data_IF_753877643416
#
_entry.id   IF_753877643416
#
_cell.length_a   1.000
_cell.length_b   1.000
_cell.length_c   1.000
_cell.angle_alpha   90.00
_cell.angle_beta   90.00
_cell.angle_gamma   90.00
#
_symmetry.space_group_name_H-M   'P 1'
#
loop_
_entity.id
_entity.type
_entity.pdbx_description
1 polymer ?
#
# COMPACT_ATOMS: atom_id res chain seq x y z
N UNK A 1 1.53 22.24 12.36
CA UNK A 1 1.56 21.23 11.60
C UNK A 1 0.34 20.82 10.96
N UNK A 2 0.70 19.87 9.75
CA UNK A 2 -0.27 19.74 8.80
C UNK A 2 -0.70 18.29 9.47
N UNK A 3 -1.85 17.81 10.14
CA UNK A 3 -2.74 16.22 10.51
C UNK A 3 -2.49 15.63 9.41
N UNK A 4 -1.89 14.57 10.06
CA UNK A 4 -1.76 13.64 8.78
C UNK A 4 -2.65 12.19 9.30
N UNK A 5 -2.84 11.35 8.22
CA UNK A 5 -3.76 9.93 9.13
C UNK A 5 -2.25 9.31 9.27
N UNK A 6 -2.88 7.92 10.63
CA UNK A 6 -2.05 6.69 11.04
C UNK A 6 -1.38 6.09 9.92
N UNK A 7 -0.20 5.87 10.14
CA UNK A 7 0.47 5.15 9.37
C UNK A 7 -0.01 3.51 8.71
N UNK A 8 -0.49 3.01 7.59
CA UNK A 8 -0.67 2.19 7.02
C UNK A 8 -0.07 1.36 6.00
N UNK A 9 -0.59 0.33 6.38
CA UNK A 9 0.38 -0.53 4.92
C UNK A 9 -0.33 -0.83 3.73
N UNK A 10 0.03 -0.87 2.65
CA UNK A 10 -0.62 -0.77 1.21
C UNK A 10 0.38 -2.17 0.84
N UNK A 11 -0.54 -2.41 0.17
CA UNK A 11 -0.18 -3.77 -0.85
C UNK A 11 -0.82 -3.60 -2.73
N UNK A 12 0.38 -3.98 -3.18
CA UNK A 12 -0.10 -3.44 -4.65
C UNK A 12 0.78 -4.04 -5.84
N UNK A 13 -0.18 -4.64 -6.82
CA UNK A 13 0.89 -5.67 -8.17
C UNK A 13 2.13 -4.55 -8.35
N UNK A 14 3.44 -5.44 -8.66
CA UNK A 14 4.62 -4.77 -9.02
C UNK A 14 4.22 -3.87 -10.43
N UNK A 15 4.35 -2.37 -10.34
CA UNK A 15 4.43 -1.60 -11.58
C UNK A 15 2.71 -1.29 -11.79
N UNK A 16 1.97 -1.60 -10.90
CA UNK A 16 0.89 -0.91 -10.28
C UNK A 16 0.66 -0.11 -9.48
N UNK A 17 0.62 1.41 -10.25
CA UNK A 17 0.65 2.57 -8.74
C UNK A 17 -0.80 3.49 -8.38
N UNK A 18 -1.62 3.04 -8.58
CA UNK A 18 -3.12 3.74 -8.72
C UNK A 18 -4.67 3.26 -8.29
N UNK A 19 -4.65 2.09 -7.78
CA UNK A 19 -6.17 2.37 -7.69
C UNK A 19 -6.10 0.57 -6.90
N UNK A 20 -5.69 -0.37 -6.82
CA UNK A 20 -5.74 -1.49 -6.06
C UNK A 20 -4.61 -2.22 -4.62
N UNK A 21 -4.46 -0.64 -3.94
CA UNK A 21 -4.05 -1.26 -2.97
C UNK A 21 -4.72 -1.73 -1.91
N UNK A 22 -4.15 -2.64 -1.53
CA UNK A 22 -4.87 -3.52 -0.02
C UNK A 22 -4.64 -3.05 1.13
N UNK A 23 -5.26 -1.85 1.82
CA UNK A 23 -5.26 -1.24 3.26
C UNK A 23 -4.85 -2.23 4.58
N UNK A 24 -4.15 -2.00 5.16
CA UNK A 24 -4.63 -2.40 6.71
C UNK A 24 -3.41 -1.68 7.55
N UNK A 25 -3.57 -2.36 8.85
CA UNK A 25 -2.75 -1.93 9.79
C UNK A 25 -1.77 -2.59 10.10
N UNK A 26 -1.26 -3.87 9.67
CA UNK A 26 0.08 -4.43 9.60
C UNK A 26 0.47 -4.72 8.13
N UNK A 27 1.58 -5.29 8.35
CA UNK A 27 2.48 -5.12 6.78
C UNK A 27 1.69 -6.88 6.26
N UNK A 28 1.96 -7.80 7.25
CA UNK A 28 1.22 -8.91 7.02
C UNK A 28 -0.05 -9.28 6.41
N UNK A 29 -1.05 -8.60 7.32
CA UNK A 29 -2.31 -8.59 6.92
C UNK A 29 -2.47 -7.40 5.45
N UNK A 30 -2.36 -6.77 5.12
CA UNK A 30 -1.92 -6.18 3.85
C UNK A 30 -1.79 -7.13 2.56
N UNK A 31 -0.32 -8.09 2.97
CA UNK A 31 -0.08 -9.53 2.54
C UNK A 31 -1.28 -10.17 2.04
N UNK A 32 -1.48 -10.59 3.04
CA UNK A 32 -2.17 -11.70 3.38
C UNK A 32 -3.91 -11.39 2.41
N UNK A 33 -4.42 -9.79 2.57
CA UNK A 33 -5.56 -9.50 1.57
C UNK A 33 -5.23 -9.84 0.25
N UNK A 34 -4.00 -9.08 -0.30
CA UNK A 34 -3.81 -9.55 -1.84
C UNK A 34 -3.25 -10.80 -1.68
N UNK A 35 -3.02 -11.57 -1.09
CA UNK A 35 -2.91 -12.56 -1.90
C UNK A 35 -3.89 -13.98 -1.48
N UNK A 36 -5.17 -13.28 -0.85
CA UNK A 36 -6.51 -14.09 -1.30
C UNK A 36 -6.79 -13.74 -2.47
N UNK A 37 -6.24 -12.72 -3.21
CA UNK A 37 -7.05 -12.19 -4.43
C UNK A 37 -5.98 -12.84 -5.63
N UNK A 38 -4.94 -12.89 -5.61
CA UNK A 38 -3.36 -13.16 -6.11
C UNK A 38 -3.02 -14.33 -6.04
N UNK A 39 -2.45 -15.33 -6.62
CA UNK A 39 -1.79 -16.53 -6.21
C UNK A 39 -0.53 -16.70 -6.21
N UNK A 40 0.20 -17.70 -5.86
CA UNK A 40 1.49 -17.72 -5.65
C UNK A 40 2.42 -17.45 -6.96
N UNK A 41 3.63 -16.75 -6.70
CA UNK A 41 4.44 -16.37 -7.93
C UNK A 41 4.13 -15.06 -8.10
N UNK A 42 3.25 -14.17 -8.12
CA UNK A 42 3.03 -13.46 -8.23
C UNK A 42 3.66 -11.94 -7.61
N UNK A 43 4.33 -11.20 -8.35
CA UNK A 43 4.98 -9.74 -7.93
C UNK A 43 4.61 -8.94 -7.00
N UNK A 44 4.70 -8.34 -5.71
CA UNK A 44 3.51 -7.45 -5.23
C UNK A 44 4.92 -6.36 -4.48
N UNK A 45 4.37 -5.04 -4.55
CA UNK A 45 4.74 -4.38 -3.86
C UNK A 45 4.21 -3.64 -2.50
N UNK A 46 4.90 -3.77 -1.20
CA UNK A 46 4.72 -3.78 0.08
C UNK A 46 4.93 -2.15 0.70
N UNK A 47 4.20 -1.32 0.97
CA UNK A 47 4.37 0.04 1.42
C UNK A 47 3.90 0.50 3.07
N UNK A 48 4.75 0.94 4.08
CA UNK A 48 4.22 1.95 4.51
C UNK A 48 3.90 3.20 4.11
N UNK A 49 2.35 4.03 4.03
CA UNK A 49 1.92 5.32 3.87
C UNK A 49 1.19 6.15 4.81
N UNK A 50 1.20 7.10 4.31
CA UNK A 50 0.50 7.57 4.92
C UNK A 50 0.04 8.91 4.35
N UNK A 51 -1.45 9.71 4.33
CA UNK A 51 -1.54 10.67 3.99
C UNK A 51 -1.90 11.88 4.78
N UNK A 52 -2.05 13.02 3.99
CA UNK A 52 -2.79 14.23 4.59
C UNK A 52 -4.16 14.24 4.92
N UNK A 53 -4.45 14.63 6.10
CA UNK A 53 -6.11 14.61 6.38
C UNK A 53 -6.84 16.12 6.68
N UNK A 54 -5.45 17.26 5.99
CA UNK A 54 -6.17 18.14 6.35
C UNK A 54 -7.10 18.66 5.15
N UNK A 55 -8.41 19.21 5.59
CA UNK A 55 -9.46 19.27 5.10
C UNK A 55 -9.74 20.08 3.56
N UNK A 56 -8.24 21.45 3.59
CA UNK A 56 -8.19 21.76 3.02
C UNK A 56 -7.89 20.94 1.34
N UNK A 57 -7.67 20.24 1.63
CA UNK A 57 -7.53 19.19 0.37
C UNK A 57 -8.99 18.09 0.18
N UNK A 58 -9.68 17.97 0.65
CA UNK A 58 -11.15 17.03 0.72
C UNK A 58 -11.76 17.92 -0.83
N UNK A 59 -11.40 16.53 -1.58
CA UNK A 59 -12.49 16.76 -2.86
C UNK A 59 -10.90 17.02 -3.83
N UNK A 60 -9.97 17.42 -3.40
CA UNK A 60 -9.01 17.66 -4.71
C UNK A 60 -8.67 16.19 -5.58
N UNK A 61 -8.11 16.26 -6.71
CA UNK A 61 -7.64 14.84 -6.95
C UNK A 61 -6.58 14.41 -6.82
N UNK A 62 -5.92 15.75 -6.00
CA UNK A 62 -4.27 15.28 -5.33
C UNK A 62 -4.18 15.45 -4.02
N UNK A 63 -3.57 14.65 -3.29
CA UNK A 63 -3.95 14.48 -2.04
C UNK A 63 -1.87 14.92 -1.93
N UNK A 64 -1.62 15.86 -1.78
CA UNK A 64 0.43 16.55 -1.48
C UNK A 64 0.94 15.86 -0.89
N UNK A 65 1.10 15.07 0.39
CA UNK A 65 1.91 14.54 0.98
C UNK A 65 1.35 12.71 1.47
N UNK A 66 1.79 11.86 0.69
CA UNK A 66 1.75 10.57 0.56
C UNK A 66 3.49 10.48 1.45
N UNK A 67 3.80 10.27 2.33
CA UNK A 67 4.53 10.11 2.88
C UNK A 67 5.02 8.64 2.95
N UNK A 68 6.26 7.93 2.62
CA UNK A 68 6.38 6.34 2.10
C UNK A 68 7.35 6.05 3.27
N UNK A 69 7.41 4.98 3.91
CA UNK A 69 8.45 4.14 4.48
C UNK A 69 8.71 2.82 4.38
N UNK A 70 9.39 2.24 4.66
CA UNK A 70 9.24 0.55 4.80
C UNK A 70 8.80 -0.04 3.03
N UNK A 71 9.12 0.57 2.09
CA UNK A 71 8.78 -0.04 0.86
C UNK A 71 9.99 -1.44 0.97
N UNK A 72 8.78 -2.22 -0.03
CA UNK A 72 9.74 -3.53 -0.24
C UNK A 72 8.70 -4.25 -1.87
N UNK A 73 9.51 -4.82 -2.08
CA UNK A 73 8.89 -5.91 -3.31
C UNK A 73 8.91 -7.52 -3.10
N UNK A 74 7.89 -8.50 -2.94
CA UNK A 74 8.07 -9.76 -2.96
C UNK A 74 7.25 -10.59 -3.78
N UNK A 75 7.27 -11.22 -3.46
CA UNK A 75 6.29 -12.34 -4.57
C UNK A 75 6.28 -13.16 -3.71
N UNK A 76 4.42 -13.49 -3.82
CA UNK A 76 3.37 -14.19 -2.97
C UNK A 76 4.41 -15.82 -3.09
N UNK A 77 3.81 -16.56 -1.72
CA UNK A 77 4.01 -17.80 -1.86
C UNK A 77 5.38 -18.22 -2.24
N UNK A 78 6.29 -19.22 -2.12
CA UNK A 78 7.08 -19.85 -3.23
C UNK A 78 7.46 -20.07 -4.23
N UNK A 79 8.20 -19.28 -4.80
CA UNK A 79 8.53 -19.29 -6.18
C UNK A 79 8.51 -20.89 -6.48
N UNK A 80 7.36 -21.31 -7.52
CA UNK A 80 7.79 -22.69 -8.28
C UNK A 80 9.30 -22.62 -8.71
N UNK A 81 9.48 -23.61 -8.47
CA UNK A 81 11.40 -24.07 -8.72
C UNK A 81 11.00 -24.98 -9.84
#
# INVERSE_FOLDING_TARGET
>A
MAKRAPWKWYATLEGETDEYAYESDTREAAIAAIAADFGAGTAIEVVEARFSVDERYEGHDFVPFIAMRNAEKITLGPRAA
#
